data_IF_730399798169
#
_entry.id   IF_730399798169
#
_cell.length_a   1.000
_cell.length_b   1.000
_cell.length_c   1.000
_cell.angle_alpha   90.00
_cell.angle_beta   90.00
_cell.angle_gamma   90.00
#
_symmetry.space_group_name_H-M   'P 1'
#
loop_
_entity.id
_entity.type
_entity.pdbx_description
1 polymer ?
#
# COMPACT_ATOMS: atom_id res chain seq x y z
N UNK A 1 7.89 18.52 0.28
CA UNK A 1 6.49 19.67 0.00
C UNK A 1 5.91 19.26 -1.35
N UNK A 2 6.16 19.15 -2.99
CA UNK A 2 5.17 18.48 -3.62
C UNK A 2 5.12 16.70 -3.57
N UNK A 3 6.01 16.49 -3.00
CA UNK A 3 6.18 14.83 -2.39
C UNK A 3 5.22 14.09 -1.48
N UNK A 4 5.01 15.21 -0.51
CA UNK A 4 3.69 14.71 0.87
C UNK A 4 2.40 15.06 0.15
N UNK A 5 1.90 15.38 -0.47
CA UNK A 5 0.57 15.45 -1.02
C UNK A 5 0.39 15.01 -1.83
N UNK A 6 1.31 13.73 -2.59
CA UNK A 6 1.22 13.00 -3.65
C UNK A 6 0.90 12.08 -2.96
N UNK A 7 0.82 11.65 -1.88
CA UNK A 7 0.89 10.25 -1.16
C UNK A 7 0.00 10.32 0.49
N UNK A 8 -0.96 10.58 0.75
CA UNK A 8 -1.76 11.20 1.65
C UNK A 8 -2.32 9.46 2.45
N UNK A 9 -1.94 8.91 1.84
CA UNK A 9 -2.36 7.35 2.25
C UNK A 9 -1.39 6.54 3.20
N UNK A 10 0.12 7.27 3.73
CA UNK A 10 0.89 7.18 4.39
C UNK A 10 0.73 7.23 6.26
N UNK A 11 0.37 6.57 6.78
CA UNK A 11 -0.51 6.65 7.96
C UNK A 11 1.00 6.87 8.99
N UNK A 12 2.21 5.88 8.87
CA UNK A 12 3.21 5.63 10.08
C UNK A 12 4.30 5.73 9.39
N UNK A 13 5.39 6.04 10.15
CA UNK A 13 6.95 5.68 9.69
C UNK A 13 7.56 5.53 11.02
N UNK A 14 8.46 4.73 11.31
CA UNK A 14 9.22 4.21 12.65
C UNK A 14 10.51 4.85 12.05
N UNK A 15 11.10 6.02 12.99
CA UNK A 15 12.74 5.79 12.71
C UNK A 15 13.38 5.32 13.97
N UNK A 16 14.43 5.03 14.08
CA UNK A 16 15.43 4.23 15.26
C UNK A 16 16.39 5.04 15.06
N UNK A 17 15.92 6.59 15.67
CA UNK A 17 17.49 7.19 15.46
C UNK A 17 18.95 6.50 16.40
N UNK A 18 19.81 7.24 16.04
CA UNK A 18 21.16 6.68 16.55
C UNK A 18 22.00 7.53 16.94
N UNK A 19 21.29 8.54 17.34
CA UNK A 19 21.71 9.90 18.31
C UNK A 19 23.02 10.38 18.52
N UNK A 20 22.77 12.15 18.37
CA UNK A 20 23.12 12.94 19.24
C UNK A 20 23.39 14.29 18.21
N UNK A 21 23.52 15.62 19.47
CA UNK A 21 23.38 16.19 20.68
C UNK A 21 22.50 17.51 20.75
N UNK A 22 22.13 17.83 21.49
CA UNK A 22 21.61 19.39 22.39
C UNK A 22 19.80 20.03 22.47
N UNK A 23 19.45 19.52 21.32
CA UNK A 23 17.78 19.49 22.40
C UNK A 23 17.00 18.21 22.22
N UNK A 24 17.22 17.40 23.24
CA UNK A 24 15.88 16.73 23.72
C UNK A 24 16.04 16.49 25.41
N UNK A 25 14.68 17.10 25.63
CA UNK A 25 14.24 17.23 27.14
C UNK A 25 14.38 15.73 28.04
N UNK A 26 14.93 14.88 27.84
CA UNK A 26 15.64 14.04 27.89
C UNK A 26 16.35 13.30 26.90
N UNK A 27 17.97 12.80 27.17
CA UNK A 27 18.67 12.63 26.16
C UNK A 27 18.28 11.13 26.19
N UNK A 28 18.71 10.07 24.78
CA UNK A 28 18.73 8.32 24.65
C UNK A 28 18.62 8.13 25.66
N UNK A 29 19.73 8.38 26.42
CA UNK A 29 20.09 7.77 27.57
C UNK A 29 18.93 7.48 29.07
N UNK A 30 17.90 9.08 29.45
CA UNK A 30 17.00 9.35 30.02
C UNK A 30 16.12 8.68 29.57
N UNK A 31 15.96 8.08 28.25
CA UNK A 31 14.87 6.93 27.41
C UNK A 31 14.97 5.75 28.05
N UNK A 32 16.40 5.62 28.02
CA UNK A 32 17.23 4.38 28.60
C UNK A 32 17.18 3.53 29.64
N UNK A 33 16.85 4.46 30.53
CA UNK A 33 16.19 4.12 31.83
C UNK A 33 14.98 3.65 32.05
N UNK A 34 13.87 4.12 31.40
CA UNK A 34 12.69 3.41 31.56
C UNK A 34 12.94 2.14 30.59
N UNK A 35 13.58 1.79 30.23
CA UNK A 35 13.69 0.53 29.29
C UNK A 35 13.61 -0.64 30.40
N UNK A 36 14.20 -0.50 31.09
CA UNK A 36 13.81 -1.98 32.37
C UNK A 36 12.60 -1.72 32.96
N UNK A 37 11.47 -0.68 31.98
CA UNK A 37 10.16 -0.99 32.44
C UNK A 37 9.21 -0.93 31.23
N UNK A 38 9.55 -0.21 29.82
CA UNK A 38 9.22 -0.29 28.80
C UNK A 38 9.13 -1.04 27.75
N UNK A 39 10.38 -1.91 28.25
CA UNK A 39 10.39 -3.44 26.90
C UNK A 39 11.36 -4.44 28.14
N UNK A 40 10.52 -5.73 27.34
CA UNK A 40 11.32 -6.41 27.54
C UNK A 40 12.81 -6.52 26.68
N UNK A 41 12.49 -6.31 25.51
CA UNK A 41 13.24 -5.65 24.61
C UNK A 41 14.22 -4.31 23.83
N UNK A 42 13.01 -3.18 23.99
CA UNK A 42 14.04 -1.80 24.25
C UNK A 42 14.01 -1.14 22.81
N UNK A 43 13.26 -1.35 21.77
CA UNK A 43 13.29 -0.45 20.33
C UNK A 43 12.24 0.30 21.48
N UNK A 44 12.61 1.45 21.20
CA UNK A 44 11.57 2.49 21.59
C UNK A 44 11.20 3.15 19.92
N UNK A 45 9.88 2.55 19.75
CA UNK A 45 9.58 2.85 17.92
C UNK A 45 8.79 4.81 18.18
N UNK A 46 9.97 5.31 17.11
CA UNK A 46 9.35 6.97 17.68
C UNK A 46 8.55 6.66 16.55
N UNK A 47 7.28 7.45 16.98
CA UNK A 47 6.35 7.14 16.20
C UNK A 47 6.23 8.36 15.77
N UNK A 48 6.11 9.31 14.86
CA UNK A 48 6.18 10.40 14.15
C UNK A 48 4.99 10.23 13.12
N UNK A 49 4.05 10.66 13.38
CA UNK A 49 3.00 11.40 12.75
C UNK A 49 3.26 12.29 11.71
N UNK A 50 2.91 12.17 10.74
CA UNK A 50 3.30 13.08 10.04
C UNK A 50 1.88 14.25 9.58
N UNK A 51 0.91 13.65 10.06
CA UNK A 51 -0.42 14.31 10.17
C UNK A 51 -1.09 15.43 10.62
N UNK A 52 0.15 16.09 11.48
CA UNK A 52 -0.30 17.25 12.55
C UNK A 52 -0.36 18.58 11.70
N UNK A 53 -1.11 19.27 11.44
CA UNK A 53 -1.77 20.76 11.07
C UNK A 53 -1.03 21.50 12.30
N UNK A 54 0.76 21.91 12.28
CA UNK A 54 0.96 22.51 13.51
C UNK A 54 0.39 24.45 13.42
N UNK A 55 0.56 24.66 12.25
CA UNK A 55 0.24 26.30 11.74
C UNK A 55 -1.63 26.36 11.72
N UNK A 56 -2.42 25.44 12.04
CA UNK A 56 -3.44 26.04 11.87
C UNK A 56 -4.14 26.04 10.37
N UNK A 57 -3.54 25.66 9.41
CA UNK A 57 -3.61 26.51 8.15
C UNK A 57 -4.50 25.59 7.07
N UNK A 58 -4.99 24.27 8.13
CA UNK A 58 -5.70 23.85 6.98
C UNK A 58 -5.19 22.50 6.33
N UNK A 59 -3.81 22.40 6.25
CA UNK A 59 -2.83 21.54 5.46
C UNK A 59 -2.01 21.04 6.55
N UNK A 60 -1.58 19.64 6.58
CA UNK A 60 -1.03 19.00 6.89
C UNK A 60 1.09 18.97 6.38
N UNK A 61 1.83 19.42 8.03
CA UNK A 61 2.77 19.89 7.59
C UNK A 61 4.02 19.34 7.36
N UNK A 62 3.93 17.97 7.59
CA UNK A 62 4.25 16.74 6.99
C UNK A 62 5.62 16.79 8.05
N UNK A 63 6.16 17.53 9.08
CA UNK A 63 7.23 17.46 9.41
C UNK A 63 8.30 16.13 9.66
N UNK A 64 7.88 14.71 9.39
CA UNK A 64 8.33 13.99 9.35
C UNK A 64 9.53 13.35 8.78
N UNK A 65 9.51 13.86 7.32
CA UNK A 65 10.16 13.87 6.18
C UNK A 65 11.73 14.88 6.33
N UNK A 66 11.30 16.04 7.30
CA UNK A 66 12.59 16.57 7.84
C UNK A 66 13.85 15.19 8.44
N UNK A 67 13.42 14.21 9.34
CA UNK A 67 14.19 13.46 9.64
C UNK A 67 15.47 12.86 8.40
N UNK A 68 14.64 12.72 7.25
CA UNK A 68 15.37 12.39 5.60
C UNK A 68 16.41 13.51 4.81
N UNK A 69 16.17 14.57 5.77
CA UNK A 69 16.92 15.95 4.82
C UNK A 69 18.53 15.97 5.37
N UNK A 70 18.48 15.38 6.52
CA UNK A 70 19.89 15.61 7.36
C UNK A 70 21.42 14.82 6.98
N UNK A 71 21.95 14.98 7.98
CA UNK A 71 23.66 13.66 7.27
C UNK A 71 23.58 13.01 8.86
N UNK A 72 22.14 12.23 9.05
CA UNK A 72 22.24 11.43 10.24
C UNK A 72 22.13 9.99 9.98
N UNK A 73 22.90 9.44 10.91
CA UNK A 73 23.25 7.96 10.82
C UNK A 73 22.06 7.30 11.66
N UNK A 74 20.87 7.68 11.32
CA UNK A 74 19.52 6.88 11.55
C UNK A 74 19.49 5.99 11.05
N UNK A 75 19.42 4.13 11.52
CA UNK A 75 18.64 3.57 10.72
C UNK A 75 17.27 3.30 10.65
N UNK A 76 16.65 3.17 9.49
CA UNK A 76 14.94 3.01 9.64
C UNK A 76 14.91 1.59 9.28
N UNK A 77 13.54 1.10 10.10
CA UNK A 77 13.05 0.54 10.16
C UNK A 77 11.38 0.48 9.16
N UNK A 78 10.87 -0.14 8.17
CA UNK A 78 9.79 0.45 7.49
C UNK A 78 9.07 -0.87 7.78
N UNK A 79 7.70 -0.96 8.13
CA UNK A 79 6.69 -1.31 8.78
C UNK A 79 5.73 -1.13 7.78
N UNK A 80 4.61 -2.13 6.70
CA UNK A 80 3.69 -1.89 6.53
C UNK A 80 2.43 -1.83 7.44
N UNK A 81 1.49 -2.07 7.09
CA UNK A 81 -0.17 -1.33 7.81
C UNK A 81 -0.42 -3.03 8.14
N UNK A 82 0.41 -4.05 7.60
CA UNK A 82 0.59 -5.55 8.04
C UNK A 82 0.82 -5.96 8.97
N UNK A 83 1.85 -5.06 9.74
CA UNK A 83 2.97 -4.72 10.86
C UNK A 83 4.28 -5.64 9.96
N UNK A 84 4.39 -6.09 8.94
CA UNK A 84 5.43 -6.65 8.18
C UNK A 84 6.75 -5.92 7.79
N UNK A 85 7.67 -5.76 8.39
CA UNK A 85 8.38 -5.32 7.89
C UNK A 85 9.42 -5.29 6.78
N UNK A 86 9.02 -4.22 5.88
CA UNK A 86 9.04 -4.34 4.59
C UNK A 86 10.83 -4.38 3.98
N UNK A 87 11.19 -3.12 4.45
CA UNK A 87 12.68 -2.73 4.15
C UNK A 87 13.20 -1.50 5.75
N UNK A 88 14.68 -2.39 5.90
CA UNK A 88 15.49 -1.74 7.00
C UNK A 88 16.65 -1.16 6.31
N UNK A 89 17.12 0.30 6.35
CA UNK A 89 18.30 1.22 5.99
C UNK A 89 19.14 1.52 6.78
N UNK A 90 20.58 1.84 7.01
CA UNK A 90 21.22 1.85 7.68
C UNK A 90 21.43 3.72 7.02
N UNK A 91 21.18 3.98 6.43
CA UNK A 91 21.04 5.30 5.88
C UNK A 91 20.66 5.47 4.51
N UNK A 92 19.23 5.58 3.99
CA UNK A 92 18.41 5.55 2.97
C UNK A 92 18.98 6.97 2.48
N UNK A 93 19.08 6.98 1.05
CA UNK A 93 19.38 8.48 0.45
C UNK A 93 17.77 8.64 0.19
N UNK A 94 17.33 9.88 0.41
CA UNK A 94 16.18 10.55 0.47
C UNK A 94 15.92 10.65 -1.03
N UNK A 95 16.53 10.44 -2.39
CA UNK A 95 15.63 10.59 -3.27
C UNK A 95 15.31 9.32 -3.82
N UNK A 96 15.84 7.75 -3.13
CA UNK A 96 15.85 6.59 -3.25
C UNK A 96 14.79 5.85 -2.28
N UNK A 97 14.51 6.74 -1.35
CA UNK A 97 13.21 6.68 -0.52
C UNK A 97 11.88 7.66 -0.98
N UNK A 98 11.54 8.87 -1.71
CA UNK A 98 10.81 9.57 -2.33
C UNK A 98 10.20 8.42 -3.29
N UNK A 99 11.34 8.03 -4.20
CA UNK A 99 11.29 7.71 -5.81
C UNK A 99 11.28 6.37 -6.13
N UNK A 100 11.17 5.32 -5.06
CA UNK A 100 11.34 4.15 -5.37
C UNK A 100 10.55 3.40 -4.14
N UNK A 101 11.47 3.24 -2.93
CA UNK A 101 10.63 2.47 -2.03
C UNK A 101 9.54 2.80 -1.49
N UNK A 102 8.99 4.16 -1.13
CA UNK A 102 7.85 4.67 -0.40
C UNK A 102 6.70 4.65 -1.67
N UNK A 103 6.76 5.03 -3.16
CA UNK A 103 5.72 4.65 -4.27
C UNK A 103 5.39 3.09 -4.07
N UNK A 104 6.55 2.33 -4.23
CA UNK A 104 5.94 0.29 -4.29
C UNK A 104 5.33 0.58 -2.87
N UNK A 105 5.56 1.35 -1.34
CA UNK A 105 4.88 0.86 -0.42
C UNK A 105 3.37 0.97 -0.40
N UNK A 106 3.25 2.46 -1.11
CA UNK A 106 1.73 3.01 -1.22
C UNK A 106 0.88 2.06 -2.36
N UNK A 107 1.82 1.87 -3.55
CA UNK A 107 1.18 0.82 -4.60
C UNK A 107 0.79 -0.01 -3.68
N UNK A 108 1.61 -1.03 -3.36
CA UNK A 108 1.24 -2.15 -2.53
C UNK A 108 -0.27 -2.08 -1.55
N UNK A 109 -1.08 -0.88 -1.23
CA UNK A 109 -1.88 -0.86 -0.48
C UNK A 109 -3.16 -0.34 -1.05
N UNK A 110 -2.97 -0.56 -2.77
CA UNK A 110 -3.99 -0.73 -3.48
C UNK A 110 -4.40 -1.77 -4.25
N UNK A 111 -5.78 -2.17 -4.39
CA UNK A 111 -6.27 -3.47 -4.74
C UNK A 111 -7.26 -3.52 -5.19
N UNK A 112 -7.92 -4.99 -5.24
CA UNK A 112 -9.24 -5.06 -4.96
C UNK A 112 -9.51 -5.32 -3.53
N UNK A 113 -10.83 -4.66 -2.89
CA UNK A 113 -10.89 -4.85 -1.59
C UNK A 113 -12.47 -5.49 -1.77
N UNK A 114 -13.14 -6.25 -2.84
CA UNK A 114 -14.81 -7.06 -2.81
C UNK A 114 -14.10 -8.38 -2.77
N UNK A 115 -14.38 -9.10 -1.70
CA UNK A 115 -14.14 -10.53 -1.45
C UNK A 115 -14.84 -11.63 -2.68
N UNK A 116 -15.82 -11.00 -3.19
CA UNK A 116 -16.33 -11.85 -4.30
C UNK A 116 -15.72 -11.84 -5.54
N UNK A 117 -14.63 -11.35 -5.82
CA UNK A 117 -13.72 -10.74 -7.10
C UNK A 117 -12.57 -11.69 -7.17
N UNK A 118 -11.94 -12.34 -8.30
CA UNK A 118 -10.85 -13.03 -8.50
C UNK A 118 -9.57 -13.01 -7.54
N UNK A 119 -9.46 -11.57 -7.66
CA UNK A 119 -8.08 -11.12 -7.41
C UNK A 119 -8.54 -9.95 -6.37
N UNK A 120 -9.06 -10.50 -5.32
CA UNK A 120 -9.67 -9.68 -4.12
C UNK A 120 -7.73 -10.12 -2.98
N UNK A 121 -7.59 -8.69 -2.90
CA UNK A 121 -6.55 -8.57 -1.66
C UNK A 121 -7.30 -8.50 -0.17
N UNK A 122 -6.68 -9.55 0.56
CA UNK A 122 -7.08 -9.02 1.63
C UNK A 122 -6.12 -7.79 2.30
N UNK A 123 -5.04 -7.70 1.78
CA UNK A 123 -3.95 -7.04 2.15
C UNK A 123 -4.33 -5.68 1.84
N UNK A 124 -4.97 -5.28 0.68
CA UNK A 124 -5.30 -4.13 0.26
C UNK A 124 -6.73 -3.07 1.54
N UNK A 125 -6.34 -1.91 1.13
CA UNK A 125 -6.57 -1.17 2.38
C UNK A 125 -7.55 0.02 1.52
N UNK A 126 -6.47 0.19 -0.22
CA UNK A 126 -7.43 1.37 -0.78
C UNK A 126 -7.78 0.29 -1.82
N UNK A 127 -9.43 0.80 -2.68
CA UNK A 127 -10.05 0.18 -3.77
C UNK A 127 -9.33 0.79 -4.81
N UNK A 128 -8.82 -0.24 -5.66
CA UNK A 128 -8.16 0.88 -7.04
C UNK A 128 -9.08 0.44 -8.09
N UNK A 129 -10.02 -0.04 -7.98
CA UNK A 129 -10.99 -0.74 -9.35
C UNK A 129 -10.94 -1.30 -10.37
N UNK A 130 -9.84 -2.25 -9.86
CA UNK A 130 -9.18 -3.58 -10.70
C UNK A 130 -10.30 -5.05 -10.27
N UNK A 131 -11.13 -4.85 -9.88
CA UNK A 131 -11.66 -6.42 -9.31
C UNK A 131 -12.40 -6.50 -10.18
N UNK A 132 -11.58 -7.78 -10.62
CA UNK A 132 -12.18 -8.74 -11.69
C UNK A 132 -13.00 -10.03 -11.40
N UNK A 133 -13.91 -9.88 -12.30
CA UNK A 133 -15.49 -10.69 -11.75
C UNK A 133 -15.62 -11.73 -12.68
N UNK A 134 -15.87 -12.65 -12.37
CA UNK A 134 -16.20 -14.11 -13.78
C UNK A 134 -17.46 -14.46 -13.30
N UNK A 135 -18.73 -14.18 -12.44
CA UNK A 135 -19.83 -14.64 -12.80
C UNK A 135 -20.59 -13.57 -13.54
N UNK A 136 -20.11 -13.51 -14.86
CA UNK A 136 -20.94 -12.52 -15.70
C UNK A 136 -22.69 -12.86 -15.84
N UNK A 137 -23.06 -13.47 -15.80
CA UNK A 137 -24.33 -14.01 -15.58
C UNK A 137 -25.26 -13.67 -14.93
N UNK A 138 -24.42 -13.26 -13.34
CA UNK A 138 -25.05 -13.18 -11.95
C UNK A 138 -25.94 -14.03 -11.62
N UNK A 139 -25.72 -15.40 -12.06
CA UNK A 139 -26.40 -16.97 -11.31
C UNK A 139 -25.21 -17.29 -10.19
N UNK A 140 -24.04 -16.64 -9.08
CA UNK A 140 -23.99 -16.80 -8.67
C UNK A 140 -22.94 -18.23 -8.73
N UNK A 141 -22.41 -18.36 -9.58
CA UNK A 141 -21.39 -19.54 -10.46
C UNK A 141 -20.59 -19.35 -11.27
N UNK A 142 -19.45 -19.40 -11.28
CA UNK A 142 -18.83 -19.56 -12.89
C UNK A 142 -18.02 -20.72 -12.97
N UNK A 143 -19.45 -20.56 -14.24
CA UNK A 143 -18.98 -22.18 -15.44
C UNK A 143 -19.38 -21.87 -16.82
N UNK A 144 -19.44 -22.59 -17.39
CA UNK A 144 -19.69 -22.49 -19.07
C UNK A 144 -20.47 -21.62 -19.39
N UNK A 145 -21.54 -21.10 -18.49
CA UNK A 145 -22.48 -20.58 -18.57
C UNK A 145 -22.17 -18.98 -19.11
N UNK A 146 -20.94 -18.51 -18.11
CA UNK A 146 -20.49 -17.39 -18.26
C UNK A 146 -19.72 -17.17 -19.48
N UNK A 147 -19.45 -18.13 -20.08
CA UNK A 147 -18.13 -18.62 -21.48
C UNK A 147 -19.63 -17.58 -22.61
N UNK A 148 -20.87 -18.92 -22.48
CA UNK A 148 -21.97 -18.31 -23.39
C UNK A 148 -22.27 -17.32 -23.46
N UNK A 149 -22.48 -16.70 -22.26
CA UNK A 149 -22.84 -14.86 -21.59
C UNK A 149 -21.65 -13.69 -22.59
N UNK A 150 -20.49 -14.38 -22.06
CA UNK A 150 -19.43 -13.44 -22.88
C UNK A 150 -19.17 -13.74 -24.39
N UNK A 151 -19.68 -15.05 -25.34
CA UNK A 151 -19.42 -14.87 -26.53
C UNK A 151 -21.13 -14.49 -27.13
N UNK A 152 -21.75 -14.13 -26.49
CA UNK A 152 -22.89 -13.19 -26.91
C UNK A 152 -22.74 -11.85 -27.12
N UNK A 153 -22.34 -11.84 -25.60
CA UNK A 153 -21.45 -9.87 -25.91
C UNK A 153 -20.49 -9.67 -26.87
N UNK A 154 -19.91 -10.45 -27.23
CA UNK A 154 -19.08 -10.07 -28.34
C UNK A 154 -19.82 -10.64 -29.53
N UNK A 155 -20.74 -11.47 -30.00
CA UNK A 155 -20.96 -11.46 -31.25
C UNK A 155 -22.51 -10.53 -31.54
N UNK A 156 -22.93 -9.99 -30.31
CA UNK A 156 -23.79 -8.55 -30.84
C UNK A 156 -23.54 -7.89 -30.16
N UNK A 157 -22.16 -7.23 -30.23
CA UNK A 157 -21.50 -6.09 -29.67
C UNK A 157 -22.23 -5.59 -28.36
N UNK A 158 -22.61 -5.78 -27.31
CA UNK A 158 -23.29 -5.88 -25.71
C UNK A 158 -22.21 -5.79 -25.14
N UNK A 159 -20.81 -4.66 -25.27
CA UNK A 159 -19.92 -5.01 -24.94
C UNK A 159 -19.69 -4.03 -23.48
N UNK A 160 -19.69 -4.61 -22.53
CA UNK A 160 -19.72 -3.93 -21.10
C UNK A 160 -18.18 -4.13 -20.86
N UNK A 161 -17.95 -2.80 -19.70
CA UNK A 161 -16.10 -3.05 -19.45
C UNK A 161 -15.91 -4.24 -18.13
N UNK A 162 -16.62 -4.61 -17.58
CA UNK A 162 -16.19 -5.62 -16.51
C UNK A 162 -16.11 -7.37 -17.01
N UNK A 163 -16.70 -7.34 -18.59
CA UNK A 163 -16.39 -8.14 -19.58
C UNK A 163 -14.81 -8.59 -20.54
N UNK A 164 -13.92 -7.51 -19.93
CA UNK A 164 -12.62 -7.59 -20.38
C UNK A 164 -11.97 -8.39 -19.08
N UNK A 165 -11.65 -9.58 -18.98
CA UNK A 165 -11.30 -10.59 -18.21
C UNK A 165 -9.77 -10.55 -17.91
N UNK A 166 -9.02 -10.05 -19.08
CA UNK A 166 -7.65 -9.81 -19.59
C UNK A 166 -6.99 -8.30 -19.22
N UNK A 167 -7.64 -7.94 -18.95
CA UNK A 167 -7.82 -6.15 -18.51
C UNK A 167 -6.98 -5.60 -19.70
N UNK A 168 -7.29 -6.23 -21.65
CA UNK A 168 -5.87 -5.75 -22.31
C UNK A 168 -6.66 -4.43 -23.07
N UNK A 169 -7.50 -4.04 -22.58
CA UNK A 169 -8.58 -3.06 -23.10
C UNK A 169 -9.57 -3.63 -24.16
N UNK A 170 -9.72 -4.68 -24.71
CA UNK A 170 -10.72 -5.57 -25.64
C UNK A 170 -11.36 -6.74 -25.25
N UNK A 171 -12.24 -6.63 -25.82
CA UNK A 171 -13.89 -7.62 -24.80
C UNK A 171 -13.50 -8.47 -26.62
N UNK A 172 -12.81 -9.25 -26.05
CA UNK A 172 -12.79 -10.76 -27.39
C UNK A 172 -12.51 -12.24 -26.89
N UNK A 173 -11.80 -12.97 -27.87
CA UNK A 173 -11.70 -14.26 -27.85
C UNK A 173 -10.73 -14.83 -26.19
N UNK A 174 -9.92 -13.84 -26.02
CA UNK A 174 -8.46 -13.66 -25.14
C UNK A 174 -9.63 -13.80 -23.87
N UNK A 175 -10.42 -13.19 -23.69
CA UNK A 175 -11.43 -12.95 -22.37
C UNK A 175 -11.68 -14.29 -21.73
N UNK A 176 -11.91 -14.70 -23.04
CA UNK A 176 -13.05 -16.34 -22.73
C UNK A 176 -11.81 -17.32 -22.75
N UNK A 177 -10.94 -17.21 -23.10
CA UNK A 177 -9.74 -17.97 -22.74
C UNK A 177 -9.14 -17.94 -21.58
N UNK A 178 -9.04 -16.55 -20.76
CA UNK A 178 -8.87 -16.35 -19.29
C UNK A 178 -9.97 -16.83 -18.38
N UNK A 179 -10.96 -16.59 -18.54
CA UNK A 179 -12.19 -17.35 -17.84
C UNK A 179 -12.41 -18.62 -18.16
N UNK A 180 -12.11 -19.34 -19.55
CA UNK A 180 -11.93 -20.60 -19.11
C UNK A 180 -10.27 -21.31 -18.18
N UNK A 181 -9.69 -20.66 -17.85
CA UNK A 181 -8.57 -20.71 -16.99
C UNK A 181 -8.96 -20.65 -15.69
N UNK A 182 -9.73 -19.55 -15.35
CA UNK A 182 -10.58 -19.71 -13.88
C UNK A 182 -11.10 -20.72 -13.46
N UNK A 183 -12.05 -20.62 -14.70
CA UNK A 183 -13.30 -22.57 -14.50
C UNK A 183 -12.49 -23.53 -14.50
N UNK A 184 -10.71 -23.91 -14.86
CA UNK A 184 -10.50 -24.76 -14.73
C UNK A 184 -9.37 -25.05 -13.66
N UNK A 185 -9.44 -23.43 -13.01
CA UNK A 185 -8.20 -23.30 -11.84
C UNK A 185 -6.63 -23.44 -13.02
N UNK A 186 -6.44 -23.03 -13.93
CA UNK A 186 -5.03 -23.29 -14.27
C UNK A 186 -4.83 -22.25 -15.67
#
# INVERSE_FOLDING_TARGET
>A
MNYTNSNEHIEFIVSLDYHLEAFSDFECLEWGELYQELGEYGNNPLILNGDTDFDSNGEYDHYIWNMFAGSSYSSYAIIDHNMIVRHLFDEPNLHDFQYIYLPNLVDEMYGCMDIGAINYDQNSVYENNTCIYSDLNQDESTDINDIVFLLNMILYSQLEEYADINEDENIDILDIIQLVNIILNN
#
